data_IF_614658826865
#
_entry.id   IF_614658826865
#
_cell.length_a   1.000
_cell.length_b   1.000
_cell.length_c   1.000
_cell.angle_alpha   90.00
_cell.angle_beta   90.00
_cell.angle_gamma   90.00
#
_symmetry.space_group_name_H-M   'P 1'
#
loop_
_entity.id
_entity.type
_entity.pdbx_description
1 polymer ?
#
# COMPACT_ATOMS: atom_id res chain seq x y z
N UNK A 1 -32.77 -21.56 46.79
CA UNK A 1 -33.79 -21.07 46.54
C UNK A 1 -33.36 -19.98 47.06
N UNK A 2 -34.19 -18.47 46.82
CA UNK A 2 -33.81 -17.57 47.11
C UNK A 2 -35.11 -16.65 46.59
N UNK A 3 -35.91 -15.98 47.70
CA UNK A 3 -37.25 -15.53 47.52
C UNK A 3 -37.33 -13.90 47.13
N UNK A 4 -38.35 -13.31 46.32
CA UNK A 4 -38.39 -12.08 46.06
C UNK A 4 -38.41 -10.88 47.18
N UNK A 5 -37.69 -9.54 46.54
CA UNK A 5 -37.75 -8.57 46.92
C UNK A 5 -38.82 -7.50 47.08
N UNK A 6 -39.17 -6.91 47.81
CA UNK A 6 -39.94 -5.75 47.85
C UNK A 6 -39.14 -4.45 48.96
N UNK A 7 -39.06 -3.34 48.35
CA UNK A 7 -38.60 -1.76 49.02
C UNK A 7 -39.22 -1.30 49.58
N UNK A 8 -39.50 0.18 50.31
CA UNK A 8 -38.18 1.36 49.83
C UNK A 8 -38.04 2.02 51.11
N UNK A 9 -37.39 2.88 50.94
CA UNK A 9 -37.38 4.40 51.51
C UNK A 9 -35.84 4.99 51.79
N UNK A 10 -36.12 6.12 51.64
CA UNK A 10 -35.09 7.40 51.69
C UNK A 10 -34.43 7.80 53.28
N UNK A 11 -33.22 8.17 53.54
CA UNK A 11 -33.29 9.21 54.21
C UNK A 11 -31.86 10.36 54.14
N UNK A 12 -32.32 11.82 54.52
CA UNK A 12 -30.76 12.82 54.50
C UNK A 12 -29.95 12.81 55.23
N UNK A 13 -28.97 13.64 55.64
CA UNK A 13 -28.17 14.15 56.70
C UNK A 13 -27.51 15.22 55.68
N UNK A 14 -27.34 16.16 56.29
CA UNK A 14 -25.87 17.43 55.93
C UNK A 14 -25.59 17.82 56.95
N UNK A 15 -24.06 18.66 56.89
CA UNK A 15 -23.75 19.57 57.59
C UNK A 15 -22.42 19.58 58.85
N UNK A 16 -21.50 20.02 58.03
CA UNK A 16 -20.54 20.84 59.09
C UNK A 16 -19.75 20.26 60.49
N UNK A 17 -18.41 20.65 60.51
CA UNK A 17 -17.75 20.92 61.12
C UNK A 17 -17.06 22.08 61.41
N UNK A 18 -16.44 22.80 62.21
CA UNK A 18 -16.03 24.20 62.43
C UNK A 18 -14.73 24.70 62.80
N UNK A 19 -14.62 26.03 62.25
CA UNK A 19 -13.48 26.95 62.86
C UNK A 19 -12.17 26.40 63.47
N UNK A 20 -11.61 27.62 62.87
CA UNK A 20 -10.34 28.68 64.20
C UNK A 20 -10.49 28.42 65.48
N UNK A 21 -8.82 28.36 65.77
CA UNK A 21 -7.39 29.09 65.35
C UNK A 21 -6.46 28.72 66.21
N UNK A 22 -5.07 29.01 66.11
CA UNK A 22 -3.96 29.16 67.10
C UNK A 22 -3.42 28.31 68.36
N UNK A 23 -2.16 27.92 68.60
CA UNK A 23 -0.50 28.74 68.12
C UNK A 23 0.38 27.14 67.76
N UNK A 24 2.00 27.61 67.86
CA UNK A 24 2.43 28.93 68.13
C UNK A 24 4.05 28.90 66.99
N UNK A 25 5.06 28.28 67.55
CA UNK A 25 6.26 29.00 66.81
C UNK A 25 7.09 27.49 67.56
N UNK A 26 8.26 27.37 66.23
CA UNK A 26 9.64 27.33 66.51
C UNK A 26 10.26 27.08 65.32
N UNK A 27 11.48 26.84 64.86
CA UNK A 27 12.61 28.49 65.29
C UNK A 27 12.88 28.59 63.64
N UNK A 28 13.75 29.82 63.66
CA UNK A 28 14.33 30.20 62.13
C UNK A 28 15.60 29.52 61.95
N UNK A 29 15.65 28.72 60.73
CA UNK A 29 16.68 27.94 60.39
C UNK A 29 16.18 27.45 58.88
N UNK A 30 16.11 28.36 57.85
CA UNK A 30 15.56 28.23 56.83
C UNK A 30 17.51 28.00 56.07
N UNK A 31 17.57 26.66 55.78
CA UNK A 31 18.41 26.29 55.00
C UNK A 31 17.82 26.15 53.57
N UNK A 32 18.64 26.54 52.61
CA UNK A 32 17.86 26.71 51.41
C UNK A 32 17.77 25.46 50.65
N UNK A 33 17.25 24.80 50.81
CA UNK A 33 16.81 23.45 50.27
C UNK A 33 16.16 23.52 48.64
N UNK A 34 16.53 23.76 47.94
CA UNK A 34 16.35 24.47 46.55
C UNK A 34 15.37 22.53 45.97
N UNK A 35 14.37 22.85 46.54
CA UNK A 35 13.62 21.64 45.89
C UNK A 35 13.13 22.25 44.22
N UNK A 36 14.18 21.82 43.06
CA UNK A 36 14.15 22.24 41.87
C UNK A 36 13.38 20.65 41.96
N UNK A 37 11.62 20.87 41.72
CA UNK A 37 11.04 19.93 41.07
C UNK A 37 11.08 19.80 39.58
N UNK A 38 11.07 18.59 38.96
CA UNK A 38 11.12 18.51 37.80
C UNK A 38 10.29 18.94 37.01
N UNK A 39 10.02 20.71 36.00
CA UNK A 39 8.79 20.66 35.53
C UNK A 39 8.85 19.67 34.42
N UNK A 40 7.79 18.79 34.92
CA UNK A 40 7.33 17.94 33.43
C UNK A 40 6.59 18.80 32.91
N UNK A 41 7.24 19.34 31.98
CA UNK A 41 6.81 20.19 30.62
C UNK A 41 6.02 18.90 29.96
N UNK A 42 5.03 18.34 30.30
CA UNK A 42 4.28 17.77 28.73
C UNK A 42 4.28 18.54 27.56
N UNK A 43 4.42 17.86 26.82
CA UNK A 43 4.67 18.64 25.41
C UNK A 43 3.17 19.33 25.12
N UNK A 44 2.27 20.39 25.39
CA UNK A 44 1.69 20.99 24.81
C UNK A 44 1.11 20.45 23.74
N UNK A 45 0.19 19.41 23.82
CA UNK A 45 -0.68 18.99 22.68
C UNK A 45 -0.71 20.19 21.29
N UNK A 46 -0.21 20.48 20.50
CA UNK A 46 -0.81 21.67 20.02
C UNK A 46 -2.20 21.35 19.26
N UNK A 47 -3.28 21.78 20.06
CA UNK A 47 -4.87 21.98 20.30
C UNK A 47 -5.23 22.38 18.85
N UNK A 48 -5.17 21.79 17.40
CA UNK A 48 -5.25 22.37 15.77
C UNK A 48 -6.93 22.86 16.06
N UNK A 49 -7.70 23.78 15.39
CA UNK A 49 -8.64 24.02 15.47
C UNK A 49 -9.25 23.73 14.34
N UNK A 50 -10.99 23.43 14.72
CA UNK A 50 -11.21 22.50 13.57
C UNK A 50 -11.77 23.38 12.48
N UNK A 51 -11.28 24.47 12.08
CA UNK A 51 -11.09 25.21 10.67
C UNK A 51 -9.56 24.49 9.72
N UNK A 52 -8.66 24.67 10.84
CA UNK A 52 -7.25 23.28 10.21
C UNK A 52 -7.63 22.38 10.31
N UNK A 53 -7.85 21.45 11.07
CA UNK A 53 -8.38 20.09 10.24
C UNK A 53 -9.76 19.75 9.48
N UNK A 54 -10.21 21.04 8.81
CA UNK A 54 -11.01 21.43 7.80
C UNK A 54 -10.32 21.73 7.05
N UNK A 55 -9.59 22.10 6.84
CA UNK A 55 -8.81 22.86 5.84
C UNK A 55 -7.74 21.82 5.31
N UNK A 56 -7.21 20.44 6.16
CA UNK A 56 -6.61 19.67 5.81
C UNK A 56 -6.77 18.81 4.93
N UNK A 57 -8.66 18.36 4.86
CA UNK A 57 -9.34 17.65 3.99
C UNK A 57 -9.84 18.28 3.01
N UNK A 58 -10.09 20.02 2.85
CA UNK A 58 -10.08 20.77 1.91
C UNK A 58 -11.94 20.58 2.28
N UNK A 59 -12.08 20.39 3.65
CA UNK A 59 -13.74 20.71 3.79
C UNK A 59 -14.08 22.11 4.64
N UNK A 60 -15.13 22.22 4.70
CA UNK A 60 -15.55 23.64 5.66
C UNK A 60 -15.60 23.26 6.81
N UNK A 61 -15.87 24.24 7.89
CA UNK A 61 -16.12 23.96 9.28
C UNK A 61 -17.41 23.39 9.28
N UNK A 62 -18.08 23.57 8.86
CA UNK A 62 -19.87 23.07 9.17
C UNK A 62 -19.47 21.65 9.01
N UNK A 63 -19.10 21.43 7.70
CA UNK A 63 -18.79 19.77 7.38
C UNK A 63 -17.77 18.83 8.41
N UNK A 64 -16.87 19.58 8.83
CA UNK A 64 -15.78 19.03 9.69
C UNK A 64 -16.64 18.64 11.17
N UNK A 65 -17.92 19.60 11.51
CA UNK A 65 -18.77 19.54 12.57
C UNK A 65 -19.47 18.49 12.23
N UNK A 66 -20.43 18.07 11.36
CA UNK A 66 -21.28 17.12 10.43
C UNK A 66 -20.00 15.59 11.06
N UNK A 67 -19.18 15.76 10.17
CA UNK A 67 -18.09 14.52 10.51
C UNK A 67 -17.97 14.04 11.74
N UNK A 68 -18.00 15.14 12.48
CA UNK A 68 -17.79 15.01 14.15
C UNK A 68 -18.88 14.33 14.68
N UNK A 69 -20.14 14.80 14.33
CA UNK A 69 -21.30 13.90 14.80
C UNK A 69 -21.75 12.47 14.35
N UNK A 70 -21.63 12.50 13.02
CA UNK A 70 -21.49 11.28 12.76
C UNK A 70 -20.63 9.82 13.24
N UNK A 71 -19.41 10.51 13.53
CA UNK A 71 -18.05 9.82 13.96
C UNK A 71 -18.67 9.27 15.87
N UNK A 72 -19.99 10.12 16.55
CA UNK A 72 -20.44 9.76 17.24
C UNK A 72 -21.50 8.72 17.73
N UNK A 73 -22.33 8.56 16.22
CA UNK A 73 -23.51 8.24 15.95
C UNK A 73 -22.91 6.67 15.44
N UNK A 74 -23.64 5.74 14.88
CA UNK A 74 -23.66 4.71 14.44
C UNK A 74 -22.55 4.04 13.43
N UNK A 75 -22.13 5.26 12.71
CA UNK A 75 -21.49 4.98 11.49
C UNK A 75 -20.04 4.69 12.40
N UNK A 76 -19.17 6.05 13.52
CA UNK A 76 -18.21 5.56 14.28
C UNK A 76 -18.38 4.45 15.19
N UNK A 77 -19.15 3.85 15.39
CA UNK A 77 -19.21 2.36 16.17
C UNK A 77 -18.94 1.08 15.64
N UNK A 78 -19.48 1.39 13.73
CA UNK A 78 -18.86 0.25 13.14
C UNK A 78 -17.41 0.85 12.41
N UNK A 79 -17.08 1.68 12.51
CA UNK A 79 -15.50 2.41 11.56
C UNK A 79 -15.27 3.83 12.63
N UNK A 80 -14.88 2.73 13.52
CA UNK A 80 -14.02 4.29 14.92
C UNK A 80 -12.89 4.93 13.95
N UNK A 81 -12.10 4.98 13.16
CA UNK A 81 -10.98 5.27 12.59
C UNK A 81 -11.35 5.60 11.43
N UNK A 82 -12.60 5.84 10.50
CA UNK A 82 -13.10 6.28 9.05
C UNK A 82 -12.37 7.38 8.72
N UNK A 83 -12.04 8.13 7.76
CA UNK A 83 -11.85 9.18 7.36
C UNK A 83 -12.67 10.31 7.30
N UNK A 84 -12.95 11.80 7.00
CA UNK A 84 -13.87 12.67 7.40
C UNK A 84 -14.87 12.65 5.61
N UNK A 85 -13.72 12.14 4.66
CA UNK A 85 -14.29 12.24 3.32
C UNK A 85 -15.11 10.86 2.74
N UNK A 86 -14.53 9.85 3.46
CA UNK A 86 -15.29 8.67 3.37
C UNK A 86 -16.39 8.51 4.08
N UNK A 87 -16.56 9.16 5.40
CA UNK A 87 -17.76 9.29 6.78
C UNK A 87 -18.41 10.23 6.30
N UNK A 88 -18.27 10.92 5.15
CA UNK A 88 -19.71 12.40 4.90
C UNK A 88 -19.81 11.81 3.28
N UNK A 89 -19.62 10.84 3.04
CA UNK A 89 -19.37 10.29 1.17
C UNK A 89 -20.52 9.39 0.99
N UNK A 90 -20.39 8.51 2.49
CA UNK A 90 -21.06 7.68 3.07
C UNK A 90 -22.58 7.71 3.45
N UNK A 91 -22.51 9.33 4.12
CA UNK A 91 -23.69 9.61 4.92
C UNK A 91 -24.04 11.00 4.03
N UNK A 92 -23.73 11.13 2.56
CA UNK A 92 -24.13 11.87 1.89
C UNK A 92 -25.97 12.13 1.72
N UNK A 93 -26.04 13.41 1.89
CA UNK A 93 -27.84 13.75 2.19
C UNK A 93 -28.59 14.26 0.28
N UNK A 94 -27.11 14.18 -0.88
CA UNK A 94 -27.37 13.90 -2.18
C UNK A 94 -26.58 13.52 -2.47
N UNK A 95 -26.92 13.07 -4.50
CA UNK A 95 -25.68 12.52 -5.22
C UNK A 95 -24.30 13.49 -5.71
N UNK A 96 -25.27 14.78 -5.24
CA UNK A 96 -24.15 15.67 -5.66
C UNK A 96 -23.14 16.24 -4.51
N UNK A 97 -23.86 15.67 -3.17
CA UNK A 97 -22.33 16.30 -1.88
C UNK A 97 -21.67 14.31 -2.06
N UNK A 98 -22.15 13.67 -2.49
CA UNK A 98 -21.22 11.93 -3.13
C UNK A 98 -20.27 12.25 -3.83
N UNK A 99 -21.26 12.73 -5.12
CA UNK A 99 -19.79 13.49 -5.85
C UNK A 99 -18.98 14.35 -5.20
N UNK A 100 -19.02 15.11 -4.49
CA UNK A 100 -17.78 16.52 -4.04
C UNK A 100 -17.11 15.63 -3.49
N UNK A 101 -17.82 14.84 -2.72
CA UNK A 101 -16.60 14.03 -1.29
C UNK A 101 -15.87 12.76 -1.67
N UNK A 102 -16.28 12.26 -2.98
CA UNK A 102 -15.47 11.54 -3.46
C UNK A 102 -14.81 12.09 -4.25
N UNK A 103 -14.88 13.27 -5.28
CA UNK A 103 -13.74 13.53 -6.06
C UNK A 103 -12.44 14.72 -4.89
N UNK A 104 -13.49 15.17 -3.83
CA UNK A 104 -12.29 15.82 -2.82
C UNK A 104 -11.41 14.14 -2.39
N UNK A 105 -11.70 13.11 -1.87
CA UNK A 105 -11.14 11.97 -1.98
C UNK A 105 -9.86 11.29 -2.72
N UNK A 106 -10.05 11.64 -3.91
CA UNK A 106 -9.66 11.33 -5.04
C UNK A 106 -8.07 12.33 -5.01
N UNK A 107 -8.48 13.49 -4.61
CA UNK A 107 -7.62 14.62 -4.97
C UNK A 107 -6.86 14.71 -3.96
N UNK A 108 -7.62 14.29 -2.60
CA UNK A 108 -6.49 14.00 -1.79
C UNK A 108 -5.74 12.45 -1.70
N UNK A 109 -6.19 11.34 -1.77
CA UNK A 109 -5.35 10.27 -2.31
C UNK A 109 -4.35 10.33 -3.53
N UNK A 110 -4.35 11.35 -4.03
CA UNK A 110 -3.42 11.22 -5.66
C UNK A 110 -2.11 12.02 -5.18
N UNK A 111 -2.57 13.37 -4.12
CA UNK A 111 -1.50 13.72 -3.16
C UNK A 111 -0.28 12.93 -2.40
N UNK A 112 -1.23 12.36 -1.23
CA UNK A 112 -0.82 11.15 -0.39
C UNK A 112 -0.01 10.31 -1.50
N UNK A 113 -0.18 9.51 -2.82
CA UNK A 113 0.37 8.79 -3.48
C UNK A 113 1.86 9.27 -4.05
N UNK A 114 1.59 10.41 -4.74
CA UNK A 114 2.45 11.36 -4.66
C UNK A 114 3.70 11.47 -3.98
N UNK A 115 3.37 12.03 -3.24
CA UNK A 115 4.34 12.42 -1.98
C UNK A 115 4.98 10.76 -1.38
N UNK A 116 4.22 9.75 -1.16
CA UNK A 116 4.95 8.72 -1.04
C UNK A 116 5.51 8.02 -2.07
N UNK A 117 5.45 8.07 -3.33
CA UNK A 117 6.30 7.77 -4.36
C UNK A 117 7.61 8.71 -4.19
N UNK A 118 7.43 9.82 -3.84
CA UNK A 118 8.60 10.61 -3.78
C UNK A 118 9.71 10.22 -2.31
N UNK A 119 8.73 9.54 -1.43
CA UNK A 119 9.65 8.89 -0.36
C UNK A 119 10.37 7.85 -0.65
N UNK A 120 9.34 6.90 -1.61
CA UNK A 120 10.12 5.80 -2.16
C UNK A 120 11.37 5.99 -3.07
N UNK A 121 11.46 6.80 -3.93
CA UNK A 121 12.31 6.94 -4.87
C UNK A 121 13.79 7.28 -3.89
N UNK A 122 13.93 8.47 -3.10
CA UNK A 122 14.27 8.69 -1.75
C UNK A 122 15.02 7.54 -0.96
N UNK A 123 14.16 7.19 -0.50
CA UNK A 123 14.58 5.83 0.37
C UNK A 123 15.55 4.44 -0.16
N UNK A 124 14.86 4.17 -1.76
CA UNK A 124 15.42 3.66 -2.69
C UNK A 124 16.74 4.35 -3.09
N UNK A 125 17.48 5.17 -2.53
CA UNK A 125 18.62 5.91 -3.50
C UNK A 125 19.16 5.79 -2.03
N UNK A 126 18.41 5.78 -0.95
CA UNK A 126 19.59 5.65 0.66
C UNK A 126 19.84 4.03 0.48
N UNK A 127 19.25 3.55 0.36
CA UNK A 127 19.07 2.07 0.67
C UNK A 127 20.73 1.54 -0.44
N UNK A 128 20.66 2.17 -1.29
CA UNK A 128 21.78 1.43 -2.27
C UNK A 128 23.36 2.01 -1.82
N UNK A 129 23.10 3.17 -0.99
CA UNK A 129 24.26 3.88 -0.40
C UNK A 129 24.21 3.14 0.77
N UNK A 130 23.84 2.53 1.71
CA UNK A 130 23.90 2.01 3.30
C UNK A 130 23.65 0.81 3.69
N UNK A 131 22.93 -0.20 2.53
CA UNK A 131 22.63 -1.56 2.50
C UNK A 131 22.84 -1.96 0.88
N UNK A 132 24.18 -2.11 0.22
CA UNK A 132 24.71 -2.78 -1.49
C UNK A 132 24.22 -3.79 -1.69
N UNK A 133 24.63 -4.63 -0.40
CA UNK A 133 24.43 -5.95 -0.54
C UNK A 133 22.97 -6.82 0.05
N UNK A 134 22.10 -6.18 0.85
CA UNK A 134 21.28 -6.91 1.24
C UNK A 134 20.33 -6.70 0.72
N UNK A 135 19.44 -8.20 0.88
CA UNK A 135 18.28 -8.26 0.16
C UNK A 135 17.23 -7.65 0.57
N UNK A 136 15.99 -6.88 0.49
CA UNK A 136 14.70 -5.90 0.22
C UNK A 136 13.75 -7.29 1.21
N UNK A 137 14.14 -7.87 0.48
CA UNK A 137 12.64 -8.59 0.70
C UNK A 137 13.00 -10.12 -0.03
N UNK A 138 13.40 -11.14 1.25
CA UNK A 138 14.09 -12.59 1.10
C UNK A 138 12.85 -13.59 0.60
N UNK A 139 12.27 -13.64 -0.58
CA UNK A 139 11.87 -14.81 -1.30
C UNK A 139 12.12 -16.24 -1.60
N UNK A 140 12.07 -17.14 -0.59
CA UNK A 140 12.30 -18.60 -0.80
C UNK A 140 12.46 -18.97 -2.10
N UNK A 141 13.43 -19.24 -2.44
CA UNK A 141 13.53 -19.60 -3.77
C UNK A 141 14.16 -18.87 -4.95
N UNK A 142 14.20 -17.48 -4.57
CA UNK A 142 14.74 -16.51 -5.32
C UNK A 142 15.78 -16.45 -5.34
N UNK A 143 17.23 -16.37 -6.14
CA UNK A 143 18.41 -15.98 -5.74
C UNK A 143 18.32 -14.31 -5.85
N UNK A 144 19.25 -14.19 -4.87
CA UNK A 144 19.67 -12.63 -4.69
C UNK A 144 19.82 -11.95 -5.90
N UNK A 145 18.95 -11.28 -7.00
CA UNK A 145 19.16 -10.52 -7.99
C UNK A 145 19.30 -8.94 -7.03
N UNK A 146 20.14 -7.99 -7.31
CA UNK A 146 20.73 -6.71 -7.02
C UNK A 146 19.49 -5.75 -7.23
N UNK A 147 19.10 -5.04 -7.09
CA UNK A 147 18.20 -3.99 -6.88
C UNK A 147 17.29 -3.82 -8.04
N UNK A 148 16.23 -3.76 -8.18
CA UNK A 148 15.22 -3.29 -8.97
C UNK A 148 14.50 -3.87 -9.68
N UNK A 149 13.18 -4.13 -9.87
CA UNK A 149 11.97 -3.96 -10.87
C UNK A 149 12.42 -5.19 -11.97
N UNK A 150 12.84 -6.63 -11.46
CA UNK A 150 13.31 -7.73 -12.20
C UNK A 150 11.83 -8.30 -12.15
N UNK A 151 10.96 -8.58 -12.98
CA UNK A 151 9.80 -8.98 -12.90
C UNK A 151 10.02 -10.22 -13.53
N UNK A 152 10.47 -11.51 -12.50
CA UNK A 152 10.89 -12.73 -12.66
C UNK A 152 11.91 -13.04 -13.59
N UNK A 153 12.83 -12.58 -13.52
CA UNK A 153 14.43 -12.74 -14.66
C UNK A 153 14.84 -14.37 -13.79
N UNK A 154 14.42 -15.30 -14.83
CA UNK A 154 14.89 -16.33 -14.63
C UNK A 154 16.50 -16.00 -15.17
N UNK A 155 17.52 -15.84 -14.77
CA UNK A 155 18.65 -14.92 -15.34
C UNK A 155 19.52 -15.45 -16.75
N UNK A 156 18.68 -16.76 -16.87
CA UNK A 156 19.54 -17.25 -17.84
C UNK A 156 18.41 -17.90 -18.57
N UNK A 157 17.21 -17.45 -18.57
CA UNK A 157 16.28 -18.14 -19.80
C UNK A 157 16.27 -17.94 -20.69
N UNK A 158 16.03 -17.96 -22.02
CA UNK A 158 16.00 -17.47 -23.44
C UNK A 158 14.60 -16.79 -23.78
N UNK A 159 14.29 -15.67 -23.63
CA UNK A 159 12.88 -14.86 -23.89
C UNK A 159 12.59 -14.79 -25.82
N UNK A 160 11.23 -15.49 -25.97
CA UNK A 160 11.41 -15.06 -27.74
C UNK A 160 10.00 -14.88 -27.35
N UNK A 161 9.82 -13.29 -28.44
CA UNK A 161 8.60 -12.84 -29.02
C UNK A 161 8.07 -12.75 -30.13
N UNK A 162 7.04 -13.34 -30.18
CA UNK A 162 6.33 -13.92 -31.07
C UNK A 162 4.98 -13.20 -31.71
N UNK A 163 4.04 -12.81 -32.88
CA UNK A 163 3.25 -12.73 -33.22
C UNK A 163 2.41 -13.76 -33.76
N UNK A 164 1.17 -14.04 -33.72
CA UNK A 164 0.25 -14.70 -34.52
C UNK A 164 0.29 -14.35 -36.27
N UNK A 165 0.10 -15.74 -36.24
CA UNK A 165 0.35 -15.75 -37.97
C UNK A 165 1.55 -15.41 -38.70
N UNK A 166 2.84 -15.77 -38.13
CA UNK A 166 3.79 -15.46 -38.04
C UNK A 166 4.66 -17.04 -38.90
N UNK A 167 4.49 -17.35 -39.56
CA UNK A 167 5.48 -18.92 -39.64
C UNK A 167 6.72 -18.92 -39.49
N UNK A 168 7.65 -17.68 -39.41
CA UNK A 168 8.98 -18.12 -38.63
C UNK A 168 9.48 -17.50 -37.08
N UNK A 169 8.15 -17.34 -36.26
CA UNK A 169 7.66 -17.95 -35.41
C UNK A 169 7.37 -18.57 -35.01
N UNK A 170 6.76 -19.85 -35.49
CA UNK A 170 6.37 -21.07 -35.23
C UNK A 170 7.27 -22.24 -35.43
N UNK A 171 8.17 -21.58 -36.50
CA UNK A 171 9.77 -22.18 -36.65
C UNK A 171 10.63 -22.19 -35.82
N UNK A 172 10.78 -20.59 -35.24
CA UNK A 172 11.79 -20.53 -34.09
C UNK A 172 11.40 -21.07 -32.38
N UNK A 173 10.61 -21.09 -31.97
CA UNK A 173 9.88 -21.47 -31.32
C UNK A 173 9.86 -23.43 -31.20
N UNK A 174 9.74 -23.78 -31.99
CA UNK A 174 9.94 -24.94 -32.62
C UNK A 174 11.52 -25.60 -32.55
N UNK A 175 12.15 -25.27 -33.06
CA UNK A 175 13.65 -25.15 -33.03
C UNK A 175 14.16 -24.84 -31.51
N UNK A 176 13.46 -23.57 -30.93
CA UNK A 176 13.94 -23.61 -29.24
C UNK A 176 13.29 -25.08 -28.76
N UNK A 177 12.37 -25.19 -28.72
CA UNK A 177 11.44 -26.50 -28.23
C UNK A 177 12.96 -27.97 -28.73
N UNK A 178 12.68 -28.23 -29.66
CA UNK A 178 13.73 -28.90 -30.02
C UNK A 178 15.40 -29.17 -29.15
N UNK A 179 15.69 -27.89 -29.81
CA UNK A 179 17.44 -27.62 -28.60
C UNK A 179 17.28 -28.09 -27.35
N UNK A 180 16.20 -28.13 -26.42
CA UNK A 180 15.52 -28.33 -25.27
C UNK A 180 16.21 -27.56 -23.89
N UNK A 181 16.63 -26.70 -24.57
CA UNK A 181 16.38 -24.88 -23.64
C UNK A 181 15.58 -24.69 -23.11
N UNK A 182 15.12 -24.16 -21.71
CA UNK A 182 13.96 -23.12 -20.98
C UNK A 182 14.11 -21.96 -22.03
N UNK A 183 12.88 -21.74 -22.15
CA UNK A 183 12.77 -20.40 -22.84
C UNK A 183 11.00 -20.05 -22.66
N UNK A 184 10.97 -18.86 -22.12
CA UNK A 184 9.48 -17.99 -22.05
C UNK A 184 8.81 -17.55 -23.99
N UNK A 185 8.10 -17.64 -23.81
CA UNK A 185 7.42 -17.57 -25.66
C UNK A 185 6.69 -15.96 -24.45
N UNK A 186 6.58 -14.79 -25.35
CA UNK A 186 5.98 -13.33 -25.45
C UNK A 186 5.34 -13.57 -26.43
N UNK A 187 3.69 -13.33 -26.26
CA UNK A 187 2.86 -13.09 -27.53
C UNK A 187 2.32 -11.99 -28.10
N UNK A 188 3.13 -11.07 -28.83
CA UNK A 188 2.56 -9.98 -29.00
C UNK A 188 1.68 -9.59 -30.09
N UNK A 189 0.28 -8.49 -29.21
CA UNK A 189 -0.69 -8.46 -29.74
C UNK A 189 -1.77 -9.57 -29.75
N UNK A 190 -1.60 -10.75 -28.10
CA UNK A 190 -2.52 -11.23 -27.69
C UNK A 190 -3.87 -11.01 -27.10
N UNK A 191 -3.42 -9.36 -26.32
CA UNK A 191 -4.96 -8.50 -26.13
C UNK A 191 -5.26 -9.26 -24.91
N UNK A 192 -4.63 -9.77 -23.85
CA UNK A 192 -4.87 -10.50 -22.77
C UNK A 192 -6.04 -11.52 -23.19
N UNK A 193 -6.44 -12.36 -24.12
CA UNK A 193 -6.97 -13.41 -24.35
C UNK A 193 -6.51 -14.62 -24.32
N UNK A 194 -6.10 -15.40 -23.58
CA UNK A 194 -5.58 -16.83 -23.31
C UNK A 194 -6.07 -17.68 -24.48
N UNK A 195 -7.13 -17.45 -25.09
CA UNK A 195 -7.63 -19.15 -25.91
C UNK A 195 -7.07 -18.96 -27.07
N UNK A 196 -6.75 -17.44 -27.42
CA UNK A 196 -6.11 -17.22 -28.36
C UNK A 196 -4.15 -17.83 -28.69
N UNK A 197 -3.98 -17.53 -27.23
CA UNK A 197 -2.50 -18.00 -26.71
C UNK A 197 -2.55 -19.75 -26.83
N UNK A 198 -3.65 -19.93 -26.40
CA UNK A 198 -3.91 -22.14 -26.50
C UNK A 198 -4.13 -22.56 -27.95
N UNK A 199 -4.93 -21.07 -28.66
CA UNK A 199 -4.98 -21.59 -29.92
C UNK A 199 -3.57 -21.57 -30.90
N UNK A 200 -2.79 -20.40 -30.63
CA UNK A 200 -1.42 -20.22 -31.68
C UNK A 200 -0.56 -21.27 -31.14
N UNK A 201 -0.46 -21.83 -29.67
CA UNK A 201 0.66 -22.69 -29.28
C UNK A 201 0.57 -24.04 -30.07
N UNK A 202 -1.04 -24.59 -29.84
CA UNK A 202 -1.48 -26.28 -30.78
C UNK A 202 -1.11 -25.66 -32.00
N UNK A 203 -0.76 -24.48 -32.84
CA UNK A 203 -0.28 -24.62 -34.17
C UNK A 203 0.95 -24.63 -34.02
N UNK A 204 1.50 -23.75 -33.83
CA UNK A 204 2.74 -23.57 -33.67
C UNK A 204 3.59 -25.45 -32.63
N UNK A 205 2.45 -26.58 -32.27
CA UNK A 205 3.24 -27.58 -32.18
C UNK A 205 3.99 -27.32 -30.57
N UNK A 206 3.68 -26.75 -30.08
CA UNK A 206 4.25 -26.52 -28.38
C UNK A 206 3.47 -27.89 -27.90
N UNK A 207 4.84 -28.76 -26.98
CA UNK A 207 4.60 -29.27 -26.12
C UNK A 207 3.58 -29.20 -25.07
N UNK A 208 2.30 -29.48 -24.45
CA UNK A 208 1.45 -29.58 -23.14
C UNK A 208 2.19 -30.28 -22.12
N UNK A 209 3.40 -31.11 -22.34
CA UNK A 209 4.20 -31.42 -21.20
C UNK A 209 5.23 -30.79 -20.62
N UNK A 210 5.85 -30.20 -21.50
CA UNK A 210 6.98 -29.28 -21.49
C UNK A 210 6.29 -27.43 -21.14
N UNK A 211 4.84 -27.67 -21.37
CA UNK A 211 4.61 -25.76 -20.49
C UNK A 211 3.93 -26.59 -19.35
N UNK A 212 3.41 -27.74 -19.03
CA UNK A 212 2.66 -28.13 -17.99
C UNK A 212 4.52 -28.24 -16.78
N UNK A 213 4.98 -28.43 -17.40
CA UNK A 213 6.49 -28.88 -16.63
C UNK A 213 7.65 -27.30 -16.56
N UNK A 214 6.94 -26.40 -16.99
CA UNK A 214 7.49 -25.05 -17.37
C UNK A 214 9.10 -24.91 -17.84
N UNK A 215 9.40 -26.15 -18.43
CA UNK A 215 10.49 -25.89 -19.37
C UNK A 215 9.75 -24.58 -20.97
N UNK A 216 8.58 -24.63 -21.02
CA UNK A 216 8.77 -23.57 -21.84
C UNK A 216 7.43 -22.97 -21.36
N UNK A 217 7.70 -21.39 -21.29
CA UNK A 217 5.99 -20.24 -20.71
C UNK A 217 5.39 -19.55 -21.38
N UNK A 218 3.98 -19.75 -20.83
CA UNK A 218 3.11 -19.31 -22.86
C UNK A 218 2.90 -17.69 -21.81
N UNK A 219 3.25 -16.54 -22.47
CA UNK A 219 2.91 -15.37 -21.58
C UNK A 219 2.49 -13.97 -22.66
N UNK A 220 1.33 -13.66 -21.75
CA UNK A 220 1.28 -12.35 -22.95
C UNK A 220 2.28 -11.31 -23.01
N UNK A 221 2.77 -10.78 -24.05
CA UNK A 221 3.62 -9.98 -24.00
C UNK A 221 3.43 -8.31 -23.32
N UNK A 222 1.70 -8.06 -22.94
CA UNK A 222 1.91 -6.84 -22.62
C UNK A 222 2.05 -5.52 -22.70
N UNK A 223 2.74 -5.41 -23.79
CA UNK A 223 3.76 -4.30 -24.37
C UNK A 223 5.44 -4.11 -24.03
N UNK A 224 5.48 -5.57 -23.00
CA UNK A 224 6.82 -5.94 -23.04
C UNK A 224 7.94 -5.64 -24.68
N UNK A 225 7.04 -6.33 -25.86
CA UNK A 225 8.26 -6.11 -26.98
C UNK A 225 8.37 -4.55 -27.29
N UNK A 226 7.80 -4.03 -27.02
CA UNK A 226 8.30 -2.33 -27.50
C UNK A 226 8.35 -1.76 -26.13
N UNK A 227 8.46 -1.97 -25.10
CA UNK A 227 9.78 -1.62 -23.55
C UNK A 227 10.99 -1.55 -23.64
N UNK A 228 11.13 -2.87 -24.63
CA UNK A 228 12.47 -3.37 -24.51
C UNK A 228 13.54 -2.49 -25.85
N UNK A 229 12.61 -1.90 -26.40
CA UNK A 229 13.64 -0.76 -27.71
C UNK A 229 14.04 -1.92 -28.33
N UNK A 230 14.16 -2.71 -28.47
CA UNK A 230 15.07 -3.38 -29.59
C UNK A 230 14.84 -3.32 -31.13
N UNK A 231 15.19 -3.63 -31.99
CA UNK A 231 15.24 -3.12 -33.21
C UNK A 231 14.83 -4.55 -33.81
N UNK A 232 14.53 -4.70 -35.07
CA UNK A 232 14.25 -5.54 -35.62
C UNK A 232 12.99 -5.95 -35.87
N UNK A 233 12.00 -7.35 -36.97
CA UNK A 233 10.96 -7.67 -36.34
C UNK A 233 10.91 -8.98 -35.89
N UNK A 234 9.77 -9.63 -35.55
CA UNK A 234 9.37 -10.83 -34.92
C UNK A 234 9.65 -11.89 -35.69
N UNK A 235 9.55 -13.07 -35.63
CA UNK A 235 10.36 -13.41 -34.51
C UNK A 235 11.69 -13.10 -33.77
N UNK A 236 11.69 -12.36 -31.95
CA UNK A 236 12.92 -11.57 -31.46
C UNK A 236 13.30 -12.88 -30.59
N UNK A 237 14.31 -13.65 -30.55
CA UNK A 237 15.26 -14.47 -29.31
C UNK A 237 16.01 -13.35 -28.97
N UNK A 238 15.41 -13.17 -27.32
CA UNK A 238 16.17 -12.68 -26.67
C UNK A 238 16.97 -12.91 -25.15
N UNK A 239 18.00 -12.58 -25.04
CA UNK A 239 18.33 -12.83 -23.71
C UNK A 239 19.39 -12.14 -22.67
N UNK A 240 18.96 -12.16 -21.17
CA UNK A 240 19.54 -11.08 -20.17
C UNK A 240 21.18 -11.21 -20.05
N UNK A 241 21.72 -10.33 -20.57
CA UNK A 241 23.09 -10.64 -20.52
C UNK A 241 23.94 -8.97 -19.63
N UNK A 242 23.98 -9.21 -18.52
CA UNK A 242 24.53 -8.19 -17.83
C UNK A 242 23.66 -6.89 -17.22
N UNK A 243 22.45 -7.61 -17.15
CA UNK A 243 21.03 -6.93 -16.90
C UNK A 243 20.56 -6.47 -18.12
N UNK A 244 21.52 -6.20 -19.09
CA UNK A 244 20.85 -5.49 -20.19
C UNK A 244 19.95 -6.59 -21.65
N UNK A 245 18.85 -6.71 -21.76
CA UNK A 245 18.36 -7.45 -22.94
C UNK A 245 19.37 -7.10 -24.33
N UNK A 246 19.34 -8.27 -24.39
CA UNK A 246 20.04 -8.57 -26.15
C UNK A 246 19.43 -9.26 -27.01
N UNK A 247 19.41 -9.31 -28.03
CA UNK A 247 18.80 -9.88 -29.39
C UNK A 247 19.41 -10.69 -29.50
N UNK A 248 19.30 -12.41 -29.74
CA UNK A 248 20.55 -13.45 -30.12
C UNK A 248 20.56 -13.42 -32.02
#
# INVERSE_FOLDING_TARGET
>A
MVPRHLTPTLLVALLAASAMQAALAQPTGATTAARTAPSREAPAAIARSDEQRAQDWGLRTDEWTRYRELMQGPLGVYSPSLDPLTALGIEARSDEERRRYAELQVRAEARRVEKTLAYQRAYDAAWQRIAPGMARVNLPGAKPTGAGTAIASGTDRTAIFVKDGCTACDQAVQRLQASGVEFDVYVVGSRADDARIREWARRARIDPAKVRARYITLNHDGGRWLSLGLQGELPAVVRQVGGQWQRQ
#
